data_IF_878157043638
#
_entry.id   IF_878157043638
#
_cell.length_a   1.000
_cell.length_b   1.000
_cell.length_c   1.000
_cell.angle_alpha   90.00
_cell.angle_beta   90.00
_cell.angle_gamma   90.00
#
_symmetry.space_group_name_H-M   'P 1'
#
loop_
_entity.id
_entity.type
_entity.pdbx_description
1 polymer ?
#
# COMPACT_ATOMS: atom_id res chain seq x y z
N UNK A 1 7.21 30.15 0.63
CA UNK A 1 6.68 29.29 1.84
C UNK A 1 6.86 28.25 2.05
N UNK A 2 7.81 27.94 2.85
CA UNK A 2 8.74 26.46 2.99
C UNK A 2 7.98 25.41 3.79
N UNK A 3 7.79 24.18 3.33
CA UNK A 3 6.92 23.25 3.19
C UNK A 3 7.73 22.78 4.17
N UNK A 4 7.43 22.62 5.88
CA UNK A 4 7.95 22.19 6.59
C UNK A 4 7.22 20.32 6.34
N UNK A 5 8.00 19.90 6.03
CA UNK A 5 7.32 18.24 6.10
C UNK A 5 7.84 17.96 7.25
N UNK A 6 6.51 17.88 8.22
CA UNK A 6 6.77 17.58 9.45
C UNK A 6 6.77 16.08 9.74
N UNK A 7 8.25 15.77 10.07
CA UNK A 7 8.66 14.51 10.45
C UNK A 7 7.80 14.28 11.70
N UNK A 8 6.35 13.38 11.29
CA UNK A 8 5.70 12.94 11.77
C UNK A 8 6.65 11.39 12.64
N UNK A 9 6.94 11.69 13.93
CA UNK A 9 7.40 10.90 15.07
C UNK A 9 6.77 9.97 14.65
N UNK A 10 6.16 9.10 13.54
CA UNK A 10 5.56 7.81 14.07
C UNK A 10 6.46 6.77 14.61
N UNK A 11 6.24 7.08 15.67
CA UNK A 11 6.56 5.46 16.52
C UNK A 11 5.81 4.48 15.65
N UNK A 12 6.60 4.16 15.39
CA UNK A 12 6.25 2.51 14.41
C UNK A 12 5.96 1.54 15.34
N UNK A 13 4.79 1.38 16.35
CA UNK A 13 5.05 0.74 17.71
C UNK A 13 4.91 -0.53 17.14
N UNK A 14 5.22 -1.37 16.40
CA UNK A 14 5.68 -2.88 16.59
C UNK A 14 6.89 -2.95 17.27
N UNK A 15 6.72 -4.10 18.38
CA UNK A 15 8.48 -3.97 19.10
C UNK A 15 9.20 -4.55 18.02
N UNK A 16 10.68 -4.89 18.41
CA UNK A 16 11.83 -4.87 17.70
C UNK A 16 11.23 -6.50 17.42
N UNK A 17 11.03 -7.22 18.57
CA UNK A 17 11.45 -8.74 17.80
C UNK A 17 9.95 -9.14 16.71
N UNK A 18 8.98 -8.52 16.79
CA UNK A 18 7.93 -8.84 16.00
C UNK A 18 8.24 -8.46 14.26
N UNK A 19 8.79 -7.45 14.14
CA UNK A 19 9.27 -7.21 12.32
C UNK A 19 10.41 -8.65 11.58
N UNK A 20 11.07 -9.32 12.46
CA UNK A 20 11.60 -10.02 11.48
C UNK A 20 10.60 -11.32 11.63
N UNK A 21 10.06 -11.37 12.15
CA UNK A 21 8.61 -12.36 12.00
C UNK A 21 7.69 -12.41 10.83
N UNK A 22 7.17 -10.98 10.79
CA UNK A 22 6.56 -10.72 9.88
C UNK A 22 7.03 -10.24 8.86
N UNK A 23 8.55 -10.23 8.60
CA UNK A 23 8.99 -10.01 7.29
C UNK A 23 9.01 -11.49 6.56
N UNK A 24 9.70 -12.78 7.56
CA UNK A 24 9.66 -13.91 7.43
C UNK A 24 8.15 -14.67 6.73
N UNK A 25 7.10 -14.65 7.43
CA UNK A 25 6.11 -14.40 6.94
C UNK A 25 5.00 -13.88 5.68
N UNK A 26 5.34 -13.03 5.59
CA UNK A 26 4.01 -11.94 4.40
C UNK A 26 5.64 -11.76 3.33
N UNK A 27 6.67 -11.07 3.31
CA UNK A 27 7.68 -10.24 2.67
C UNK A 27 7.67 -11.40 1.38
N UNK A 28 7.65 -12.40 1.34
CA UNK A 28 7.87 -13.03 0.29
C UNK A 28 6.58 -13.37 -0.68
N UNK A 29 5.70 -13.58 0.31
CA UNK A 29 3.86 -13.00 -0.27
C UNK A 29 3.76 -11.79 -0.76
N UNK A 30 3.95 -11.08 -0.30
CA UNK A 30 3.98 -9.54 -0.64
C UNK A 30 4.71 -9.26 -2.26
N UNK A 31 6.12 -8.97 -2.12
CA UNK A 31 6.55 -9.69 -2.95
C UNK A 31 6.43 -10.10 -4.60
N UNK A 32 5.69 -11.33 -4.14
CA UNK A 32 5.02 -11.86 -5.38
C UNK A 32 3.77 -11.61 -5.54
N UNK A 33 3.02 -10.42 -5.00
CA UNK A 33 1.92 -9.96 -5.34
C UNK A 33 0.49 -10.79 -4.60
N UNK A 34 0.94 -11.96 -3.51
CA UNK A 34 -0.25 -12.31 -3.07
C UNK A 34 -1.50 -11.53 -2.30
N UNK A 35 -2.55 -11.99 -2.39
CA UNK A 35 -3.47 -11.07 -1.44
C UNK A 35 -3.29 -12.17 0.05
N UNK A 36 -2.99 -11.41 0.79
CA UNK A 36 -3.17 -11.35 2.55
C UNK A 36 -4.50 -11.89 2.88
N UNK A 37 -5.32 -13.28 3.40
CA UNK A 37 -6.28 -13.51 3.55
C UNK A 37 -6.99 -12.95 4.88
N UNK A 38 -6.19 -11.90 5.75
CA UNK A 38 -6.64 -11.35 6.75
C UNK A 38 -6.90 -9.73 6.32
N UNK A 39 -7.43 -9.26 6.93
CA UNK A 39 -8.19 -7.80 7.21
C UNK A 39 -7.68 -7.24 8.20
N UNK A 40 -6.85 -6.36 8.32
CA UNK A 40 -6.42 -5.90 9.61
C UNK A 40 -7.09 -4.12 9.12
N UNK A 41 -7.52 -3.58 10.81
CA UNK A 41 -7.96 -2.15 10.55
C UNK A 41 -6.98 -1.23 10.55
N UNK A 42 -7.03 -0.17 9.61
CA UNK A 42 -5.82 1.11 9.73
C UNK A 42 -5.34 1.44 10.37
N UNK A 43 -4.29 1.64 11.26
CA UNK A 43 -4.12 2.94 12.37
C UNK A 43 -4.55 3.80 12.64
N UNK A 44 -5.55 4.30 13.67
CA UNK A 44 -6.20 5.56 13.49
C UNK A 44 -5.35 7.22 12.93
N UNK A 45 -3.82 6.78 13.11
CA UNK A 45 -2.76 7.89 12.78
C UNK A 45 -2.97 8.25 10.84
N UNK A 46 -3.26 6.64 10.25
CA UNK A 46 -3.16 6.76 8.92
C UNK A 46 -4.42 6.80 8.05
N UNK A 47 -5.81 7.25 8.70
CA UNK A 47 -7.01 7.21 8.45
C UNK A 47 -6.85 8.51 7.69
N UNK A 48 -7.29 8.52 6.91
CA UNK A 48 -7.62 9.68 5.95
C UNK A 48 -8.34 10.91 6.71
N UNK A 49 -8.43 11.97 6.54
CA UNK A 49 -9.32 13.54 7.54
C UNK A 49 -11.12 13.39 6.54
N UNK A 50 -11.71 13.84 7.36
CA UNK A 50 -13.48 13.58 7.37
C UNK A 50 -13.52 15.00 6.31
N UNK A 51 -12.39 16.00 5.84
CA UNK A 51 -12.47 16.90 4.90
C UNK A 51 -11.49 16.85 3.83
N UNK A 52 -11.34 15.69 3.22
CA UNK A 52 -10.52 14.96 2.25
C UNK A 52 -11.14 15.45 0.66
N UNK A 53 -10.64 16.56 -0.11
CA UNK A 53 -10.47 17.00 -0.99
C UNK A 53 -10.58 15.98 -2.46
N UNK A 54 -11.43 15.46 -3.25
CA UNK A 54 -10.64 14.34 -3.77
C UNK A 54 -9.93 14.84 -5.22
N UNK A 55 -10.14 16.18 -5.35
CA UNK A 55 -9.28 16.75 -6.63
C UNK A 55 -8.04 16.52 -6.26
N UNK A 56 -7.45 17.19 -4.95
CA UNK A 56 -6.38 17.45 -4.13
C UNK A 56 -5.77 16.07 -3.82
N UNK A 57 -6.96 15.15 -3.81
CA UNK A 57 -5.89 13.99 -3.14
C UNK A 57 -5.20 13.02 -4.52
N UNK A 58 -6.57 12.79 -5.81
CA UNK A 58 -5.90 12.50 -6.89
C UNK A 58 -4.64 13.08 -7.70
N UNK A 59 -4.67 14.65 -7.32
CA UNK A 59 -3.38 15.08 -7.87
C UNK A 59 -2.52 14.87 -6.53
N UNK A 60 -2.37 14.30 -5.86
CA UNK A 60 -1.21 14.08 -4.53
C UNK A 60 -0.97 12.79 -4.95
N UNK A 61 -1.86 11.78 -5.15
CA UNK A 61 -1.93 10.47 -5.95
C UNK A 61 -1.05 10.35 -7.28
N UNK A 62 -1.26 11.01 -7.97
CA UNK A 62 -0.48 11.31 -8.90
C UNK A 62 1.18 11.47 -9.26
N UNK A 63 1.00 12.62 -7.98
CA UNK A 63 2.89 12.84 -7.81
C UNK A 63 3.46 12.13 -7.65
N UNK A 64 2.84 10.71 -6.15
CA UNK A 64 3.42 9.78 -5.93
C UNK A 64 3.62 8.45 -6.41
N UNK A 65 2.82 8.53 -7.90
CA UNK A 65 3.12 7.63 -8.67
C UNK A 65 4.11 8.00 -9.43
N UNK A 66 4.24 9.01 -9.96
CA UNK A 66 5.67 9.96 -10.50
C UNK A 66 6.72 9.83 -9.71
N UNK A 67 6.71 10.27 -8.69
CA UNK A 67 8.05 9.96 -7.49
C UNK A 67 8.62 8.26 -7.41
N UNK A 68 7.21 7.16 -7.43
CA UNK A 68 7.58 5.80 -6.87
C UNK A 68 7.95 5.13 -8.72
N UNK A 69 8.13 6.34 -9.37
CA UNK A 69 8.40 5.27 -10.80
C UNK A 69 9.84 6.02 -11.25
N UNK A 70 10.19 7.51 -10.75
CA UNK A 70 11.24 8.07 -11.06
C UNK A 70 12.19 6.95 -10.40
N UNK A 71 12.92 6.58 -11.74
CA UNK A 71 14.75 5.58 -11.28
C UNK A 71 15.98 6.28 -10.40
N UNK A 72 15.68 7.63 -10.21
CA UNK A 72 16.66 8.29 -9.42
C UNK A 72 16.05 8.64 -8.02
N UNK A 73 14.46 8.09 -7.81
CA UNK A 73 14.13 8.41 -6.73
C UNK A 73 14.84 7.65 -5.14
N UNK A 74 15.22 8.16 -4.37
CA UNK A 74 15.43 7.97 -2.92
C UNK A 74 14.81 6.83 -2.37
N UNK A 75 14.80 5.44 -1.80
CA UNK A 75 13.77 5.16 -0.80
C UNK A 75 14.37 5.37 0.39
N UNK A 76 13.70 5.40 1.47
CA UNK A 76 13.65 5.00 3.17
C UNK A 76 14.57 4.06 3.20
N UNK A 77 16.24 3.74 4.13
CA UNK A 77 16.71 2.63 3.71
C UNK A 77 16.56 1.60 4.69
N UNK A 78 15.21 1.70 5.56
CA UNK A 78 14.69 0.45 5.91
C UNK A 78 13.55 0.70 5.55
N UNK A 79 12.69 -0.40 5.66
CA UNK A 79 11.06 -0.77 5.60
C UNK A 79 10.62 -0.58 7.19
N UNK A 80 9.44 0.24 7.47
CA UNK A 80 8.93 0.60 8.75
C UNK A 80 7.94 -0.48 9.35
N UNK A 81 7.64 -1.66 8.57
CA UNK A 81 6.88 -2.58 8.87
C UNK A 81 8.13 -3.91 9.22
N UNK A 82 9.38 -3.96 8.51
CA UNK A 82 9.95 -5.25 8.26
C UNK A 82 11.07 -5.12 8.52
N UNK A 83 11.82 -3.77 8.89
CA UNK A 83 12.92 -3.10 9.74
C UNK A 83 14.03 -3.53 8.80
N UNK A 84 14.25 -4.62 7.82
CA UNK A 84 15.27 -5.10 7.11
C UNK A 84 15.39 -3.92 5.85
N UNK A 85 16.84 -3.40 4.95
CA UNK A 85 16.91 -3.08 3.83
C UNK A 85 15.89 -3.01 2.71
N UNK A 86 15.63 -2.65 1.97
CA UNK A 86 14.68 -2.63 0.98
C UNK A 86 15.44 -2.03 -0.65
N UNK A 87 15.70 -3.23 -1.48
CA UNK A 87 16.55 -2.31 -2.67
C UNK A 87 15.57 -1.95 -3.31
N UNK A 88 15.47 -1.02 -4.39
CA UNK A 88 14.42 -0.07 -4.91
C UNK A 88 13.28 -0.34 -5.32
N UNK A 89 13.78 -1.95 -6.24
CA UNK A 89 12.92 -2.43 -6.69
C UNK A 89 12.10 -3.10 -5.98
N UNK A 90 12.25 -3.78 -4.87
CA UNK A 90 11.46 -4.16 -3.43
C UNK A 90 10.35 -3.11 -3.12
N UNK A 91 11.31 -1.91 -2.63
CA UNK A 91 10.25 -0.72 -2.56
C UNK A 91 9.07 -0.85 -3.30
N UNK A 92 9.16 -0.74 -4.71
CA UNK A 92 8.40 -0.45 -6.37
C UNK A 92 7.32 -1.60 -5.97
N UNK A 93 7.69 -2.71 -5.83
CA UNK A 93 6.96 -4.12 -5.60
C UNK A 93 5.98 -4.20 -4.90
N UNK A 94 6.53 -3.58 -3.31
CA UNK A 94 5.75 -3.52 -2.07
C UNK A 94 4.60 -2.16 -2.20
N UNK A 95 5.03 -0.85 -3.21
CA UNK A 95 4.11 0.30 -3.80
C UNK A 95 2.89 -0.20 -4.51
N UNK A 96 3.28 -1.27 -5.36
CA UNK A 96 2.18 -2.11 -6.28
C UNK A 96 1.62 -2.69 -5.63
N UNK A 97 2.38 -3.98 -4.73
CA UNK A 97 1.22 -5.09 -3.96
C UNK A 97 0.47 -4.04 -2.98
N UNK A 98 0.79 -2.95 -2.34
CA UNK A 98 -0.40 -2.11 -1.97
C UNK A 98 -1.46 -1.62 -2.28
N UNK A 99 -1.08 -0.82 -3.51
CA UNK A 99 -1.69 0.06 -4.47
C UNK A 99 -3.07 -1.36 -5.02
N UNK A 100 -2.45 -2.32 -5.55
CA UNK A 100 -3.16 -3.49 -5.70
C UNK A 100 -4.37 -4.27 -4.82
N UNK A 101 -3.59 -3.79 -3.80
CA UNK A 101 -4.73 -4.90 -2.66
C UNK A 101 -6.00 -3.68 -1.82
N UNK A 102 -5.13 -2.07 -1.91
CA UNK A 102 -6.26 -1.00 -1.70
C UNK A 102 -7.42 -0.69 -2.86
N UNK A 103 -7.24 -1.11 -4.18
CA UNK A 103 -7.50 -1.48 -5.86
C UNK A 103 -8.70 -2.90 -5.95
N UNK A 104 -8.51 -3.73 -5.07
CA UNK A 104 -9.06 -4.84 -5.10
C UNK A 104 -10.52 -4.91 -5.27
N UNK A 105 -11.41 -4.46 -4.22
CA UNK A 105 -12.47 -3.76 -4.53
C UNK A 105 -13.27 -3.31 -6.04
N UNK A 106 -12.03 -2.77 -7.00
CA UNK A 106 -12.86 -2.25 -8.35
C UNK A 106 -12.55 -3.07 -9.67
N UNK A 107 -12.05 -4.64 -8.57
CA UNK A 107 -11.77 -5.81 -9.96
C UNK A 107 -13.44 -6.41 -9.71
N UNK A 108 -13.98 -6.39 -10.44
CA UNK A 108 -15.70 -7.03 -10.87
C UNK A 108 -15.25 -8.81 -10.68
N UNK A 109 -15.97 -9.09 -9.24
CA UNK A 109 -16.50 -10.59 -8.79
C UNK A 109 -17.70 -10.39 -10.05
N UNK A 110 -16.84 -10.91 -10.67
CA UNK A 110 -18.39 -11.66 -11.84
C UNK A 110 -18.62 -12.85 -11.48
N UNK A 111 -20.15 -12.21 -10.56
CA UNK A 111 -21.26 -13.47 -10.30
C UNK A 111 -21.35 -13.73 -12.27
N UNK A 112 -21.52 -15.13 -12.28
CA UNK A 112 -21.61 -15.63 -13.49
C UNK A 112 -22.72 -15.53 -13.34
N UNK A 113 -23.59 -14.36 -14.40
CA UNK A 113 -25.04 -14.03 -14.36
C UNK A 113 -25.43 -15.32 -14.95
N UNK A 114 -26.47 -16.14 -13.95
CA UNK A 114 -27.11 -17.06 -15.33
C UNK A 114 -27.66 -16.91 -16.09
N UNK A 115 -27.00 -17.36 -17.17
CA UNK A 115 -27.47 -17.68 -18.19
C UNK A 115 -29.48 -17.24 -18.55
N UNK A 116 -29.89 -16.13 -18.82
CA UNK A 116 -31.35 -16.20 -18.52
C UNK A 116 -31.39 -16.61 -20.26
N UNK A 117 -31.95 -18.16 -19.89
CA UNK A 117 -32.46 -18.55 -21.32
C UNK A 117 -33.78 -17.73 -22.04
N UNK A 118 -33.55 -16.86 -22.52
CA UNK A 118 -34.74 -15.79 -23.40
C UNK A 118 -35.26 -17.58 -23.73
N UNK A 119 -36.27 -18.06 -23.45
CA UNK A 119 -37.14 -18.87 -23.90
C UNK A 119 -38.09 -18.17 -24.51
N UNK A 120 -38.54 -18.38 -25.80
CA UNK A 120 -39.45 -17.72 -26.72
C UNK A 120 -40.50 -18.52 -27.04
#
# INVERSE_FOLDING_TARGET
KTMEMSHTKATWGLPRLVRPLLRWLYLGKVLRGEQLGFRATAPPQLAPSDDVDLDDARQRLQAEVELVQNPSTEFLPAHPVFGAPFAAEQWRGMHLWHAAHHLSFLIPTAAPEAMQSDER
#
